data_IF_572817110998
#
_entry.id   IF_572817110998
#
_cell.length_a   1.000
_cell.length_b   1.000
_cell.length_c   1.000
_cell.angle_alpha   90.00
_cell.angle_beta   90.00
_cell.angle_gamma   90.00
#
_symmetry.space_group_name_H-M   'P 1'
#
loop_
_entity.id
_entity.type
_entity.pdbx_description
1 polymer ?
#
# COMPACT_ATOMS: atom_id res chain seq x y z
N UNK A 1 0.57 9.74 -15.59
CA UNK A 1 0.73 11.26 -15.05
C UNK A 1 1.65 11.81 -14.72
N UNK A 2 2.20 13.16 -15.58
CA UNK A 2 3.59 13.78 -15.15
C UNK A 2 3.16 13.97 -13.81
N UNK A 3 4.04 14.17 -13.08
CA UNK A 3 3.94 14.78 -11.30
C UNK A 3 4.39 16.21 -11.53
N UNK A 4 3.73 17.04 -10.72
CA UNK A 4 2.83 18.91 -10.93
C UNK A 4 4.45 19.51 -10.88
N UNK A 5 5.23 18.94 -10.08
CA UNK A 5 6.39 20.07 -10.49
C UNK A 5 7.27 19.79 -11.76
N UNK A 6 7.25 18.38 -12.25
CA UNK A 6 7.86 18.99 -13.74
C UNK A 6 6.56 19.57 -14.73
N UNK A 7 5.45 19.73 -14.40
CA UNK A 7 4.24 20.17 -15.13
C UNK A 7 4.62 22.42 -15.10
N UNK A 8 5.24 22.49 -13.95
CA UNK A 8 5.52 23.63 -13.69
C UNK A 8 7.06 24.00 -14.28
N UNK A 9 7.45 23.32 -14.68
CA UNK A 9 9.04 23.44 -15.48
C UNK A 9 8.52 23.80 -16.96
N UNK A 10 7.71 23.06 -17.66
CA UNK A 10 7.66 22.90 -19.18
C UNK A 10 6.19 24.57 -19.45
N UNK A 11 6.31 25.14 -18.04
CA UNK A 11 5.54 26.21 -18.28
C UNK A 11 6.14 27.51 -18.18
N UNK A 12 7.26 27.98 -19.45
CA UNK A 12 7.54 28.85 -19.62
C UNK A 12 6.76 30.03 -20.58
N UNK A 13 7.12 31.14 -19.49
CA UNK A 13 6.63 32.68 -19.73
C UNK A 13 6.84 33.07 -21.68
N UNK A 14 5.37 33.52 -21.55
CA UNK A 14 5.50 33.97 -23.34
C UNK A 14 6.59 35.01 -23.27
N UNK A 15 7.66 34.54 -23.89
CA UNK A 15 8.42 36.12 -24.03
C UNK A 15 7.95 37.21 -24.65
N UNK A 16 7.21 38.22 -24.44
CA UNK A 16 6.93 39.13 -25.18
C UNK A 16 5.75 39.83 -24.66
N UNK A 17 5.49 39.74 -23.52
CA UNK A 17 4.54 40.63 -22.98
C UNK A 17 4.84 41.85 -22.43
N UNK A 18 4.58 43.37 -22.68
CA UNK A 18 4.97 44.83 -21.74
C UNK A 18 4.92 44.56 -20.72
N UNK A 19 5.10 44.31 -19.43
CA UNK A 19 4.99 44.34 -18.08
C UNK A 19 5.85 45.38 -17.30
N UNK A 20 4.99 46.10 -16.69
CA UNK A 20 5.81 47.05 -16.12
C UNK A 20 6.85 46.30 -14.73
N UNK A 21 7.74 47.33 -14.00
CA UNK A 21 8.60 46.78 -13.18
C UNK A 21 8.10 45.74 -11.61
N UNK A 22 7.10 46.89 -11.75
CA UNK A 22 6.20 45.66 -10.17
C UNK A 22 5.01 44.96 -10.42
N UNK A 23 4.46 44.45 -12.41
CA UNK A 23 4.22 43.44 -12.15
C UNK A 23 4.66 42.22 -12.40
N UNK A 24 5.98 42.42 -13.07
CA UNK A 24 7.05 41.68 -13.43
C UNK A 24 7.47 40.83 -11.76
N UNK A 25 7.57 41.80 -10.40
CA UNK A 25 7.91 41.46 -9.18
C UNK A 25 7.05 40.97 -8.37
N UNK A 26 5.23 41.12 -8.89
CA UNK A 26 4.51 40.52 -8.35
C UNK A 26 4.07 39.44 -8.68
N UNK A 27 4.67 38.86 -9.98
CA UNK A 27 4.12 37.71 -10.79
C UNK A 27 5.62 36.93 -10.46
N UNK A 28 6.48 37.20 -10.39
CA UNK A 28 7.94 36.27 -9.51
C UNK A 28 7.22 35.92 -8.27
N UNK A 29 6.80 36.79 -7.29
CA UNK A 29 6.13 36.46 -6.40
C UNK A 29 5.17 35.44 -6.07
N UNK A 30 4.30 35.10 -7.00
CA UNK A 30 3.15 34.35 -7.77
C UNK A 30 3.78 32.87 -7.79
N UNK A 31 4.83 33.47 -9.27
CA UNK A 31 5.74 32.00 -9.25
C UNK A 31 6.54 30.86 -8.05
N UNK A 32 6.99 31.78 -7.03
CA UNK A 32 7.66 31.34 -6.11
C UNK A 32 6.38 30.24 -4.91
N UNK A 33 5.29 31.21 -4.62
CA UNK A 33 4.25 30.77 -4.60
C UNK A 33 4.19 28.95 -4.47
N UNK A 34 3.65 29.60 -6.00
CA UNK A 34 3.08 27.70 -6.27
C UNK A 34 3.95 26.56 -6.56
N UNK A 35 5.32 27.47 -6.53
CA UNK A 35 6.32 26.34 -6.41
C UNK A 35 6.76 26.20 -4.97
N UNK A 36 6.80 26.53 -4.19
CA UNK A 36 6.10 26.32 -2.71
C UNK A 36 5.32 25.03 -2.13
N UNK A 37 4.03 25.39 -2.86
CA UNK A 37 2.80 24.80 -2.76
C UNK A 37 3.15 23.17 -3.48
N UNK A 38 4.02 23.47 -5.00
CA UNK A 38 3.82 22.29 -5.76
C UNK A 38 5.17 20.97 -5.09
N UNK A 39 5.91 22.02 -4.28
CA UNK A 39 6.72 20.79 -3.41
C UNK A 39 5.88 20.27 -2.31
N UNK A 40 5.60 20.99 -1.34
CA UNK A 40 4.69 20.61 -0.41
C UNK A 40 3.85 19.50 -1.02
N UNK A 41 3.35 19.82 -1.84
CA UNK A 41 2.26 18.40 -2.34
C UNK A 41 2.58 17.36 -2.69
N UNK A 42 3.95 17.74 -3.78
CA UNK A 42 4.73 16.32 -4.21
C UNK A 42 5.36 15.59 -3.35
N UNK A 43 6.12 16.24 -2.20
CA UNK A 43 5.94 14.92 -0.93
C UNK A 43 5.20 14.72 -0.01
N UNK A 44 4.02 15.51 -0.03
CA UNK A 44 2.61 14.97 0.62
C UNK A 44 2.60 13.63 0.21
N UNK A 45 2.47 13.96 -1.70
CA UNK A 45 1.85 12.73 -2.19
C UNK A 45 3.28 11.36 -2.15
N UNK A 46 4.22 11.85 -2.27
CA UNK A 46 4.91 10.76 -2.26
C UNK A 46 5.34 9.79 -0.51
N UNK A 47 4.81 10.80 0.48
CA UNK A 47 4.80 10.09 1.93
C UNK A 47 3.41 9.28 1.64
N UNK A 48 2.37 9.90 1.44
CA UNK A 48 0.95 9.03 1.27
C UNK A 48 1.27 7.68 0.46
N UNK A 49 1.90 7.83 -0.99
CA UNK A 49 2.14 6.60 -1.28
C UNK A 49 2.82 5.93 -0.65
N UNK A 50 4.13 6.00 -0.16
CA UNK A 50 5.20 5.23 0.26
C UNK A 50 4.17 4.83 2.07
N UNK A 51 3.50 5.19 2.26
CA UNK A 51 2.79 4.81 3.67
C UNK A 51 1.78 4.00 3.04
N UNK A 52 1.22 3.93 2.25
CA UNK A 52 -0.38 2.95 2.02
C UNK A 52 0.45 1.93 1.07
N UNK A 53 1.68 2.00 0.28
CA UNK A 53 2.07 0.59 -0.09
C UNK A 53 2.74 0.03 0.94
N UNK A 54 3.47 0.54 1.82
CA UNK A 54 4.08 -0.09 3.12
C UNK A 54 3.22 -0.55 3.87
N UNK A 55 1.84 0.10 4.48
CA UNK A 55 0.96 -0.66 5.15
C UNK A 55 -0.02 -1.90 3.94
N UNK A 56 -0.07 -1.49 3.28
CA UNK A 56 -1.04 -1.82 2.09
C UNK A 56 0.21 -4.02 2.49
N UNK A 57 1.40 -3.87 1.98
CA UNK A 57 1.98 -5.04 1.91
C UNK A 57 2.19 -5.78 2.95
N UNK A 58 2.72 -4.96 4.12
CA UNK A 58 2.43 -5.59 5.76
C UNK A 58 1.16 -6.35 5.78
N UNK A 59 0.14 -5.69 5.38
CA UNK A 59 -1.25 -6.13 5.75
C UNK A 59 -1.84 -7.43 4.98
N UNK A 60 -1.38 -7.27 3.78
CA UNK A 60 -1.59 -8.55 2.63
C UNK A 60 -0.71 -9.56 3.36
N UNK A 61 0.73 -9.22 3.75
CA UNK A 61 1.74 -10.49 3.87
C UNK A 61 0.89 -11.06 5.00
N UNK A 62 0.79 -10.24 6.27
CA UNK A 62 0.31 -10.97 7.50
C UNK A 62 -1.17 -11.87 6.96
N UNK A 63 -2.06 -11.34 6.52
CA UNK A 63 -3.29 -11.59 6.11
C UNK A 63 -3.09 -13.24 5.09
N UNK A 64 -1.98 -13.04 4.46
CA UNK A 64 -1.70 -14.13 3.52
C UNK A 64 -1.00 -15.28 4.06
N UNK A 65 -0.30 -14.66 4.81
CA UNK A 65 0.77 -15.80 5.75
C UNK A 65 -0.43 -16.58 6.36
N UNK A 66 -1.66 -16.03 7.22
CA UNK A 66 -2.25 -16.28 8.14
C UNK A 66 -3.56 -17.73 7.60
N UNK A 67 -3.90 -17.06 6.06
CA UNK A 67 -4.82 -17.53 5.88
C UNK A 67 -3.98 -18.98 4.75
N UNK A 68 -3.06 -18.98 4.46
CA UNK A 68 -1.76 -20.15 3.46
C UNK A 68 -1.65 -21.31 5.39
N UNK A 69 -1.34 -20.60 6.35
CA UNK A 69 -1.33 -21.42 7.18
C UNK A 69 -2.49 -22.40 7.53
N UNK A 70 -3.34 -21.57 7.85
CA UNK A 70 -4.71 -22.29 8.08
C UNK A 70 -5.38 -23.49 7.74
N UNK A 71 -4.98 -22.95 6.22
CA UNK A 71 -5.51 -24.14 4.91
C UNK A 71 -4.79 -25.24 4.76
N UNK A 72 -3.69 -24.88 5.12
CA UNK A 72 -2.45 -25.90 4.51
C UNK A 72 -2.49 -27.20 6.07
N UNK A 73 -2.87 -26.68 7.39
CA UNK A 73 -3.55 -27.36 8.63
C UNK A 73 -4.19 -28.07 8.07
N UNK A 74 -5.60 -27.21 7.83
CA UNK A 74 -6.76 -27.70 7.26
C UNK A 74 -6.59 -29.04 6.36
N UNK A 75 -5.95 -28.92 5.40
CA UNK A 75 -5.47 -29.82 4.40
C UNK A 75 -4.93 -31.14 5.34
N UNK A 76 -4.26 -30.89 6.26
CA UNK A 76 -3.31 -32.21 6.46
C UNK A 76 -4.10 -32.77 7.28
N UNK A 77 -5.04 -31.89 8.41
CA UNK A 77 -6.07 -32.37 9.08
C UNK A 77 -6.91 -33.39 8.30
N UNK A 78 -7.52 -32.83 7.36
CA UNK A 78 -8.47 -33.88 6.55
C UNK A 78 -7.34 -34.65 5.78
N UNK A 79 -6.40 -34.78 5.58
CA UNK A 79 -5.63 -36.13 5.17
C UNK A 79 -5.66 -37.14 6.29
N UNK A 80 -5.19 -36.52 7.19
CA UNK A 80 -5.11 -37.31 8.15
C UNK A 80 -5.75 -38.02 9.34
N UNK A 81 -7.45 -37.60 8.53
CA UNK A 81 -8.38 -37.93 9.15
C UNK A 81 -8.82 -38.77 8.24
N UNK A 82 -8.82 -39.18 6.77
CA UNK A 82 -8.83 -39.68 5.86
C UNK A 82 -8.08 -41.24 5.13
N UNK A 83 -7.14 -41.01 6.17
CA UNK A 83 -5.89 -41.90 6.27
C UNK A 83 -6.63 -43.08 7.68
N UNK A 84 -7.22 -42.64 8.70
CA UNK A 84 -8.04 -43.06 9.49
C UNK A 84 -6.47 -44.12 10.47
N UNK A 85 -5.93 -43.98 11.02
CA UNK A 85 -4.96 -44.66 11.55
C UNK A 85 -4.55 -43.57 12.68
N UNK A 86 -5.42 -42.16 12.75
CA UNK A 86 -5.15 -41.95 14.14
C UNK A 86 -6.32 -41.20 14.53
N UNK A 87 -6.46 -40.86 15.58
CA UNK A 87 -7.92 -40.30 16.74
C UNK A 87 -8.15 -38.76 16.52
N UNK A 88 -9.29 -38.43 16.99
CA UNK A 88 -9.67 -37.00 16.34
C UNK A 88 -8.33 -36.60 17.50
N UNK A 89 -8.29 -36.63 18.83
CA UNK A 89 -7.05 -36.13 19.60
C UNK A 89 -6.16 -36.00 19.01
N UNK A 90 -5.58 -37.19 18.48
CA UNK A 90 -3.92 -36.92 18.04
C UNK A 90 -3.70 -35.86 16.88
N UNK A 91 -5.07 -35.78 16.06
CA UNK A 91 -4.76 -34.96 14.89
C UNK A 91 -5.22 -33.54 15.61
N UNK A 92 -5.76 -33.64 16.31
CA UNK A 92 -5.65 -32.07 17.44
C UNK A 92 -4.37 -31.85 17.81
N UNK A 93 -3.43 -32.18 18.39
CA UNK A 93 -2.46 -31.98 18.65
C UNK A 93 -1.25 -32.05 17.87
N UNK A 94 -1.39 -32.86 16.32
CA UNK A 94 -0.54 -32.15 15.28
C UNK A 94 -0.66 -30.66 14.87
N UNK A 95 -2.34 -30.56 14.61
CA UNK A 95 -2.59 -29.41 13.99
C UNK A 95 -2.99 -27.92 14.40
N UNK A 96 -2.89 -28.48 15.63
CA UNK A 96 -3.42 -27.45 16.73
C UNK A 96 -4.71 -27.07 16.61
N UNK A 97 -5.47 -27.81 15.37
CA UNK A 97 -7.01 -27.40 15.68
C UNK A 97 -8.18 -27.78 16.21
N UNK A 98 -9.18 -26.98 17.02
CA UNK A 98 -9.80 -27.67 17.64
C UNK A 98 -10.82 -28.91 17.39
N UNK A 99 -11.04 -30.17 18.24
CA UNK A 99 -11.93 -31.33 17.95
C UNK A 99 -13.19 -31.06 17.15
N UNK A 100 -13.40 -29.54 17.27
CA UNK A 100 -14.98 -29.32 16.79
C UNK A 100 -14.11 -28.98 15.30
N UNK A 101 -13.61 -28.53 15.01
CA UNK A 101 -12.94 -28.00 13.70
C UNK A 101 -12.60 -29.62 13.04
N UNK A 102 -12.01 -30.31 13.83
CA UNK A 102 -11.65 -31.36 12.97
C UNK A 102 -12.80 -32.63 12.59
N UNK A 103 -13.69 -32.63 12.97
CA UNK A 103 -15.03 -33.60 12.92
C UNK A 103 -16.06 -32.38 12.50
N UNK A 104 -15.53 -31.10 11.87
CA UNK A 104 -16.42 -30.90 10.63
C UNK A 104 -15.38 -31.08 9.15
N UNK A 105 -14.18 -31.02 8.97
CA UNK A 105 -13.92 -31.80 7.97
C UNK A 105 -14.10 -33.03 7.61
#
# INVERSE_FOLDING_TARGET
>A
MMPFPELLEEFEFPKGLNLTAGQLLAYDHYLDAIRTEATINAEAFKKGWAEGYAIGLAKGYATGLAIGRAEALKFVATNLKNAGQLTTQQITDITDLSEEEINLL
#
